data_IF_695373558818
#
_entry.id   IF_695373558818
#
_cell.length_a   1.000
_cell.length_b   1.000
_cell.length_c   1.000
_cell.angle_alpha   90.00
_cell.angle_beta   90.00
_cell.angle_gamma   90.00
#
_symmetry.space_group_name_H-M   'P 1'
#
loop_
_entity.id
_entity.type
_entity.pdbx_description
1 polymer ?
#
# COMPACT_ATOMS: atom_id res chain seq x y z
N UNK A 1 -10.40 15.03 28.22
CA UNK A 1 -9.04 14.82 27.14
C UNK A 1 -8.41 13.51 27.74
N UNK A 2 -8.43 12.56 27.60
CA UNK A 2 -8.03 11.32 27.33
C UNK A 2 -6.36 12.15 26.88
N UNK A 3 -5.72 11.76 27.60
CA UNK A 3 -3.77 11.84 27.18
C UNK A 3 -3.65 10.20 26.73
N UNK A 4 -3.95 9.60 25.56
CA UNK A 4 -3.64 8.72 24.63
C UNK A 4 -2.08 8.87 24.57
N UNK A 5 -1.67 8.15 25.59
CA UNK A 5 0.11 7.93 25.81
C UNK A 5 0.38 7.35 24.46
N UNK A 6 1.88 7.46 24.40
CA UNK A 6 2.07 8.04 22.86
C UNK A 6 2.51 5.91 22.25
N UNK A 7 2.42 5.61 22.75
CA UNK A 7 2.70 4.17 22.58
C UNK A 7 1.47 3.48 22.02
N UNK A 8 -0.10 3.85 22.75
CA UNK A 8 -1.39 3.49 22.20
C UNK A 8 -1.04 3.79 20.71
N UNK A 9 -0.69 5.28 20.36
CA UNK A 9 -1.18 5.95 19.33
C UNK A 9 -0.04 5.44 18.09
N UNK A 10 1.01 4.70 18.40
CA UNK A 10 1.96 4.41 17.40
C UNK A 10 1.27 2.80 16.76
N UNK A 11 0.63 1.73 18.19
CA UNK A 11 0.16 1.12 17.59
C UNK A 11 -0.91 1.04 16.90
N UNK A 12 -1.96 1.87 16.98
CA UNK A 12 -2.97 2.18 16.35
C UNK A 12 -2.40 2.25 14.94
N UNK A 13 -1.77 3.09 14.52
CA UNK A 13 -0.82 4.04 13.14
C UNK A 13 -0.92 2.43 12.55
N UNK A 14 -0.36 1.99 13.10
CA UNK A 14 0.42 0.24 12.43
C UNK A 14 -0.75 -0.35 11.93
N UNK A 15 -1.48 -0.98 13.03
CA UNK A 15 -2.61 -2.08 12.87
C UNK A 15 -3.39 -1.00 11.74
N UNK A 16 -3.55 0.15 11.24
CA UNK A 16 -3.81 0.82 10.40
C UNK A 16 -3.44 0.72 9.04
N UNK A 17 -1.78 0.82 9.31
CA UNK A 17 -0.79 0.37 8.52
C UNK A 17 -1.33 -0.72 7.45
N UNK A 18 -1.31 -2.08 8.51
CA UNK A 18 -1.57 -3.29 7.58
C UNK A 18 -3.02 -3.58 7.47
N UNK A 19 -4.34 -2.63 7.78
CA UNK A 19 -4.92 -2.67 7.06
C UNK A 19 -5.56 -2.21 5.89
N UNK A 20 -4.81 -1.17 5.35
CA UNK A 20 -4.66 -0.45 4.44
C UNK A 20 -3.93 -1.44 3.03
N UNK A 21 -2.55 -2.11 3.58
CA UNK A 21 -1.88 -3.00 2.90
C UNK A 21 -2.47 -4.22 2.49
N UNK A 22 -3.49 -4.80 3.64
CA UNK A 22 -4.31 -5.87 3.41
C UNK A 22 -5.20 -5.46 2.33
N UNK A 23 -5.59 -4.11 1.98
CA UNK A 23 -6.61 -3.86 1.34
C UNK A 23 -6.15 -3.58 0.07
N UNK A 24 -4.61 -3.69 -0.11
CA UNK A 24 -4.23 -3.85 -1.63
C UNK A 24 -4.08 -2.11 -1.67
N UNK A 25 -3.83 -1.53 -0.53
CA UNK A 25 -3.29 0.06 -0.80
C UNK A 25 -1.70 0.18 -0.57
N UNK A 26 -1.30 0.68 -1.34
CA UNK A 26 0.41 1.27 -0.70
C UNK A 26 0.07 2.48 0.31
N UNK A 27 1.00 2.49 1.53
CA UNK A 27 0.89 3.63 2.46
C UNK A 27 2.19 3.93 2.29
N UNK A 28 2.21 5.49 2.61
CA UNK A 28 3.59 6.18 2.98
C UNK A 28 3.62 6.69 4.65
N UNK A 29 4.16 6.65 5.47
CA UNK A 29 4.57 6.84 6.51
C UNK A 29 5.74 7.39 7.18
N UNK A 30 5.46 8.39 7.81
CA UNK A 30 6.67 9.32 8.72
C UNK A 30 6.59 9.02 10.09
N UNK A 31 7.61 8.75 10.50
CA UNK A 31 8.20 8.55 12.11
C UNK A 31 9.06 9.50 12.40
N UNK A 32 8.72 10.49 13.89
CA UNK A 32 9.38 10.99 14.15
C UNK A 32 10.54 10.05 14.91
N UNK A 33 11.86 10.54 14.59
CA UNK A 33 13.11 10.07 15.37
C UNK A 33 13.87 10.70 16.20
N UNK A 34 13.74 12.19 15.81
CA UNK A 34 14.40 13.01 16.75
C UNK A 34 13.76 13.99 17.22
N UNK A 35 13.39 14.91 18.45
CA UNK A 35 12.77 16.19 18.07
C UNK A 35 14.07 16.99 19.06
N UNK A 36 14.29 18.04 19.48
CA UNK A 36 15.12 19.00 19.60
C UNK A 36 14.38 20.45 19.92
N UNK A 37 14.83 21.13 21.18
CA UNK A 37 14.17 22.24 21.43
C UNK A 37 12.51 22.47 21.54
N UNK A 38 11.78 23.42 21.85
CA UNK A 38 10.34 23.16 21.30
C UNK A 38 9.55 23.30 20.16
N UNK A 39 9.31 21.82 20.35
CA UNK A 39 8.58 21.36 19.02
C UNK A 39 7.29 20.63 19.33
N UNK A 40 6.19 20.43 18.36
CA UNK A 40 5.21 19.82 18.50
C UNK A 40 5.07 18.37 18.78
N UNK A 41 5.85 18.07 17.76
CA UNK A 41 6.02 15.97 18.04
C UNK A 41 7.12 15.38 18.99
N UNK A 42 6.69 14.51 19.33
CA UNK A 42 7.57 14.08 20.10
C UNK A 42 8.40 12.39 19.38
N UNK A 43 9.38 11.92 19.65
CA UNK A 43 9.94 10.66 18.86
C UNK A 43 9.09 9.46 19.00
N UNK A 44 8.90 8.88 18.16
CA UNK A 44 7.62 7.83 18.03
C UNK A 44 6.24 8.08 17.02
N UNK A 45 6.05 9.46 17.39
CA UNK A 45 4.75 10.00 16.50
C UNK A 45 4.99 9.45 15.24
N UNK A 46 3.96 9.21 14.84
CA UNK A 46 3.74 8.66 13.22
C UNK A 46 2.52 9.18 12.54
N UNK A 47 2.97 9.97 10.82
CA UNK A 47 1.78 10.36 10.69
C UNK A 47 1.59 8.38 9.16
N UNK A 48 0.26 8.49 9.32
CA UNK A 48 0.22 7.63 7.73
C UNK A 48 -0.58 7.84 6.47
N UNK A 49 -0.44 8.26 5.50
CA UNK A 49 -1.24 8.12 3.93
C UNK A 49 -1.38 6.92 2.83
N UNK A 50 -2.43 6.65 2.75
CA UNK A 50 -2.71 5.45 1.95
C UNK A 50 -2.55 6.42 0.45
N UNK A 51 -2.88 5.30 -0.54
CA UNK A 51 -2.81 5.87 -1.94
C UNK A 51 -4.44 6.27 -2.24
N UNK A 52 -5.21 5.67 -1.91
CA UNK A 52 -6.66 6.54 -1.98
C UNK A 52 -6.67 8.19 -1.03
N UNK A 53 -5.52 8.63 -0.51
CA UNK A 53 -5.81 10.23 0.49
C UNK A 53 -5.96 9.56 1.87
N UNK A 54 -6.58 8.75 2.21
CA UNK A 54 -6.78 8.61 3.82
C UNK A 54 -5.41 8.40 4.16
N UNK A 55 -5.87 9.36 5.92
CA UNK A 55 -4.67 9.08 6.48
C UNK A 55 -4.89 8.64 8.20
N UNK A 56 -4.30 8.83 8.68
CA UNK A 56 -4.35 8.42 10.12
C UNK A 56 -3.20 8.45 11.22
N UNK A 57 -2.98 9.05 11.77
CA UNK A 57 -2.09 9.20 13.34
C UNK A 57 -1.81 10.97 12.96
N UNK A 58 -0.81 10.97 13.93
CA UNK A 58 -0.38 12.90 13.68
C UNK A 58 1.11 12.84 14.61
N UNK A 59 1.96 13.96 14.00
CA UNK A 59 3.26 14.02 14.19
C UNK A 59 3.52 15.18 15.22
N UNK A 60 2.25 15.99 15.07
CA UNK A 60 2.34 17.13 15.81
C UNK A 60 2.10 18.97 14.99
N UNK A 61 1.74 19.68 15.07
CA UNK A 61 1.81 20.71 14.56
C UNK A 61 0.97 21.01 13.28
N UNK A 62 -0.28 21.82 13.39
CA UNK A 62 -0.70 21.87 11.89
C UNK A 62 0.11 21.87 10.38
N UNK A 63 1.27 22.86 10.49
CA UNK A 63 2.02 23.33 9.75
C UNK A 63 2.92 22.22 9.02
N UNK A 64 3.88 21.45 10.32
CA UNK A 64 4.57 20.51 9.75
C UNK A 64 3.78 19.47 9.03
N UNK A 65 2.59 18.87 9.78
CA UNK A 65 1.71 18.16 9.22
C UNK A 65 1.55 17.87 7.93
N UNK A 66 0.96 19.25 7.59
CA UNK A 66 0.62 19.36 5.97
C UNK A 66 1.70 19.21 5.30
N UNK A 67 3.47 19.95 5.60
CA UNK A 67 4.01 19.38 5.27
C UNK A 67 4.81 18.03 4.33
N UNK A 68 4.47 17.27 6.06
CA UNK A 68 4.86 16.23 5.66
C UNK A 68 4.18 15.43 5.33
N UNK A 69 2.69 15.43 4.96
CA UNK A 69 1.81 14.96 4.22
C UNK A 69 2.19 14.86 3.28
N UNK A 70 2.38 16.16 2.37
CA UNK A 70 2.89 16.47 1.18
C UNK A 70 3.67 15.48 0.81
N UNK A 71 4.79 15.69 1.65
CA UNK A 71 6.31 14.60 1.03
C UNK A 71 5.56 13.34 1.01
N UNK A 72 4.43 12.67 2.13
CA UNK A 72 4.17 11.22 1.95
C UNK A 72 3.54 11.01 0.47
N UNK A 73 2.58 11.99 -0.33
CA UNK A 73 1.96 11.85 -1.36
C UNK A 73 2.72 12.01 -2.78
N UNK A 74 3.87 12.40 -2.50
CA UNK A 74 5.09 13.02 -3.21
C UNK A 74 5.84 11.59 -3.71
N UNK A 75 5.69 11.07 -2.48
CA UNK A 75 6.11 9.85 -2.73
C UNK A 75 5.48 8.57 -2.86
N UNK A 76 3.84 8.84 -2.91
CA UNK A 76 3.14 7.76 -2.92
C UNK A 76 2.79 7.94 -4.67
N UNK A 77 2.85 9.43 -5.64
CA UNK A 77 2.91 9.48 -6.94
C UNK A 77 3.78 9.19 -7.51
N UNK A 78 4.94 8.47 -7.51
CA UNK A 78 6.13 7.83 -7.59
C UNK A 78 5.94 6.17 -8.21
N UNK A 79 5.95 5.80 -9.67
CA UNK A 79 5.89 4.41 -9.98
C UNK A 79 6.71 3.90 -9.16
N UNK A 80 6.69 2.18 -9.39
CA UNK A 80 7.23 1.53 -8.50
C UNK A 80 8.55 1.24 -9.02
N UNK A 81 8.63 1.31 -10.73
CA UNK A 81 10.60 1.60 -11.04
C UNK A 81 11.38 2.54 -10.79
N UNK A 82 10.38 3.72 -10.55
CA UNK A 82 11.37 4.97 -9.81
C UNK A 82 11.76 4.84 -7.87
N UNK A 83 10.45 4.53 -7.22
CA UNK A 83 10.93 3.67 -5.80
C UNK A 83 11.69 2.25 -5.41
N UNK A 84 12.25 1.89 -6.82
CA UNK A 84 13.02 0.64 -6.71
C UNK A 84 14.82 0.87 -6.52
N UNK A 85 14.94 2.84 -6.52
CA UNK A 85 15.98 3.24 -6.46
C UNK A 85 16.26 4.39 -4.57
N UNK A 86 15.33 4.40 -4.12
CA UNK A 86 15.63 5.55 -3.16
C UNK A 86 14.94 4.53 -1.83
N UNK A 87 14.36 3.66 -1.72
CA UNK A 87 14.05 3.15 -0.14
C UNK A 87 13.28 4.10 0.59
N UNK A 88 13.75 4.42 2.02
CA UNK A 88 12.99 5.45 2.49
C UNK A 88 13.97 6.52 2.70
N UNK A 89 13.45 7.84 2.99
CA UNK A 89 14.89 9.32 3.20
C UNK A 89 14.57 9.52 4.38
N UNK A 90 15.23 10.41 5.14
CA UNK A 90 15.46 11.48 6.41
C UNK A 90 15.10 12.76 5.76
N UNK A 91 14.14 13.51 6.54
CA UNK A 91 13.72 14.87 6.54
C UNK A 91 14.25 15.43 7.63
N UNK A 92 14.81 16.60 7.73
CA UNK A 92 15.31 17.60 8.72
C UNK A 92 14.17 19.09 8.50
N UNK A 93 13.43 18.98 9.70
CA UNK A 93 12.58 20.01 9.76
C UNK A 93 12.84 21.37 10.87
N UNK A 94 13.88 22.11 10.82
CA UNK A 94 13.41 23.35 11.38
C UNK A 94 12.29 24.30 11.21
N UNK A 95 12.03 24.75 12.68
CA UNK A 95 10.77 25.59 13.00
C UNK A 95 11.35 26.66 13.44
N UNK A 96 12.16 27.60 12.62
CA UNK A 96 12.39 28.67 13.00
C UNK A 96 12.47 29.88 11.99
N UNK A 97 12.07 30.90 12.24
CA UNK A 97 11.95 31.91 11.46
C UNK A 97 12.67 32.36 10.29
N UNK A 98 14.15 32.04 10.45
CA UNK A 98 15.54 32.12 9.51
C UNK A 98 15.81 31.02 9.36
N UNK A 99 15.86 29.78 9.31
CA UNK A 99 16.52 28.45 8.82
C UNK A 99 16.91 28.55 7.55
N UNK A 100 18.07 28.38 7.08
CA UNK A 100 19.49 28.52 5.80
C UNK A 100 20.08 27.05 6.21
N UNK A 101 19.50 26.36 5.07
CA UNK A 101 20.43 25.32 4.92
C UNK A 101 19.82 24.25 3.56
N UNK A 102 20.64 23.63 2.99
CA UNK A 102 20.23 22.79 1.80
C UNK A 102 19.40 21.50 1.73
N UNK A 103 19.55 21.23 3.21
CA UNK A 103 19.09 19.94 3.60
C UNK A 103 17.92 20.07 4.28
N UNK A 104 17.73 21.11 4.89
CA UNK A 104 16.68 21.20 5.93
C UNK A 104 15.53 22.14 5.35
N UNK A 105 14.28 21.68 5.94
CA UNK A 105 12.80 22.35 5.45
C UNK A 105 12.77 23.64 6.53
N UNK A 106 12.43 24.81 5.88
CA UNK A 106 12.51 25.94 7.23
C UNK A 106 10.69 25.86 7.35
N UNK A 107 10.17 26.00 8.65
CA UNK A 107 8.99 26.26 9.07
C UNK A 107 8.61 27.41 9.41
N UNK A 108 7.94 28.35 9.27
CA UNK A 108 7.70 29.42 9.64
C UNK A 108 6.43 29.27 10.86
N UNK A 109 7.26 29.08 12.11
CA UNK A 109 6.67 28.75 13.83
C UNK A 109 7.06 29.12 14.66
N UNK A 110 6.34 29.34 15.85
CA UNK A 110 6.67 30.34 16.86
C UNK A 110 7.19 29.50 17.97
N UNK A 111 7.33 27.99 17.58
CA UNK A 111 8.29 27.36 17.76
C UNK A 111 9.74 27.32 17.45
N UNK A 112 10.53 27.01 18.44
CA UNK A 112 11.91 27.34 18.14
C UNK A 112 12.31 25.36 18.24
N UNK A 113 12.84 25.18 17.02
CA UNK A 113 13.14 23.11 17.49
C UNK A 113 13.48 22.55 16.06
N UNK A 114 13.90 21.36 15.87
CA UNK A 114 14.40 20.87 15.11
C UNK A 114 13.67 19.28 15.38
N UNK A 115 13.13 18.78 13.97
CA UNK A 115 12.73 17.42 14.24
C UNK A 115 13.33 16.93 12.99
N UNK A 116 13.82 15.68 13.17
CA UNK A 116 14.43 14.44 11.95
C UNK A 116 12.99 13.45 11.87
N UNK A 117 12.50 13.42 10.94
CA UNK A 117 11.56 12.38 10.46
C UNK A 117 11.70 11.50 9.42
N UNK A 118 11.47 10.23 9.72
CA UNK A 118 12.08 9.27 9.07
C UNK A 118 10.93 8.84 7.83
N UNK A 119 10.49 8.93 6.35
CA UNK A 119 9.78 8.50 5.27
C UNK A 119 10.19 7.55 4.87
N UNK A 120 8.93 7.00 4.68
CA UNK A 120 9.28 5.32 3.84
C UNK A 120 7.74 5.14 3.38
N UNK A 121 7.69 4.35 2.31
CA UNK A 121 6.91 3.59 1.24
C UNK A 121 6.62 2.60 1.79
N UNK A 122 5.40 1.85 1.95
CA UNK A 122 5.08 0.35 2.05
C UNK A 122 4.98 -0.13 1.32
N UNK A 123 4.68 -1.46 0.58
CA UNK A 123 4.23 -1.78 -0.66
C UNK A 123 3.42 -2.48 -0.06
N UNK A 124 1.91 -3.33 -0.49
CA UNK A 124 1.52 -4.51 -0.09
C UNK A 124 1.82 -5.61 -0.64
N UNK A 125 1.31 -6.70 -0.45
CA UNK A 125 2.06 -8.02 -0.58
C UNK A 125 1.20 -8.18 -2.02
N UNK A 126 2.08 -8.87 -3.07
CA UNK A 126 1.24 -8.80 -4.75
C UNK A 126 0.03 -9.85 -4.67
N UNK A 127 -0.94 -9.42 -5.11
CA UNK A 127 -2.03 -10.07 -4.72
C UNK A 127 -2.36 -11.02 -6.63
N UNK A 128 -2.17 -11.72 -6.92
CA UNK A 128 -2.12 -12.52 -7.80
C UNK A 128 -3.27 -13.19 -8.41
N UNK A 129 -3.99 -12.63 -9.53
CA UNK A 129 -5.54 -13.52 -10.23
C UNK A 129 -4.61 -14.67 -10.96
N UNK A 130 -4.76 -15.45 -11.37
CA UNK A 130 -4.55 -16.89 -11.91
C UNK A 130 -5.61 -17.13 -12.94
N UNK A 131 -5.87 -16.45 -14.14
CA UNK A 131 -7.03 -17.03 -14.51
C UNK A 131 -6.71 -17.89 -15.51
N UNK A 132 -7.02 -19.16 -15.17
CA UNK A 132 -6.77 -20.40 -16.09
C UNK A 132 -5.73 -21.32 -14.62
N UNK A 133 -7.12 -22.52 -13.85
CA UNK A 133 -6.55 -23.09 -12.85
C UNK A 133 -5.83 -24.28 -14.15
N UNK A 134 -5.60 -24.85 -15.05
CA UNK A 134 -4.21 -25.75 -15.25
C UNK A 134 -3.19 -26.28 -15.07
N UNK A 135 -2.87 -26.94 -15.62
CA UNK A 135 -1.08 -27.40 -15.19
C UNK A 135 -0.25 -26.09 -14.57
N UNK A 136 -0.27 -25.17 -15.84
CA UNK A 136 0.43 -24.04 -15.28
C UNK A 136 0.17 -22.92 -14.19
N UNK A 137 -1.09 -22.95 -14.58
CA UNK A 137 -2.08 -22.34 -13.42
C UNK A 137 -1.42 -22.74 -11.53
N UNK A 138 -1.61 -24.09 -11.68
CA UNK A 138 -1.50 -24.59 -10.43
C UNK A 138 0.38 -24.58 -10.16
N UNK A 139 1.02 -24.87 -11.13
CA UNK A 139 2.64 -24.61 -10.84
C UNK A 139 2.43 -22.79 -10.30
N UNK A 140 1.64 -21.75 -10.92
CA UNK A 140 2.29 -19.98 -10.86
C UNK A 140 1.45 -20.20 -9.15
N UNK A 141 0.59 -20.86 -8.87
CA UNK A 141 -0.27 -21.23 -7.64
C UNK A 141 1.02 -21.39 -6.07
N UNK A 142 1.89 -22.92 -6.62
CA UNK A 142 3.09 -22.87 -5.94
C UNK A 142 4.33 -22.01 -5.59
N UNK A 143 4.42 -21.21 -7.10
CA UNK A 143 5.45 -20.13 -7.00
C UNK A 143 4.85 -18.54 -6.04
N UNK A 144 3.40 -18.76 -5.73
CA UNK A 144 2.72 -17.42 -5.20
C UNK A 144 3.01 -17.58 -3.74
N UNK A 145 3.01 -18.86 -3.50
CA UNK A 145 3.39 -19.80 -2.06
C UNK A 145 4.45 -19.87 -1.44
N UNK A 146 5.69 -19.75 -2.05
CA UNK A 146 7.14 -20.09 -2.19
C UNK A 146 7.42 -18.56 -1.65
N UNK A 147 6.63 -17.38 -2.48
CA UNK A 147 7.12 -15.98 -2.82
C UNK A 147 6.44 -15.01 -1.59
N UNK A 148 5.56 -16.01 -0.94
CA UNK A 148 4.44 -15.58 0.51
C UNK A 148 3.56 -14.36 -0.40
N UNK A 149 3.46 -14.39 -1.44
CA UNK A 149 2.39 -13.81 -2.55
C UNK A 149 1.06 -14.21 -2.53
N UNK A 150 0.09 -13.13 -2.00
CA UNK A 150 -1.60 -14.29 -2.11
C UNK A 150 -1.89 -14.34 -3.39
N UNK A 151 -2.78 -15.33 -3.83
CA UNK A 151 -3.41 -15.66 -4.54
C UNK A 151 -4.90 -15.58 -5.20
N UNK A 152 -5.68 -15.83 -6.01
CA UNK A 152 -6.90 -16.07 -6.51
C UNK A 152 -6.67 -16.78 -7.71
N UNK A 153 -7.97 -18.02 -8.07
CA UNK A 153 -7.51 -18.89 -9.01
C UNK A 153 -8.83 -18.51 -9.79
N UNK A 154 -9.16 -18.56 -10.67
CA UNK A 154 -9.90 -18.52 -11.71
C UNK A 154 -10.73 -19.37 -12.88
N UNK A 155 -10.72 -20.24 -12.91
CA UNK A 155 -11.35 -21.15 -14.16
C UNK A 155 -13.42 -21.33 -14.52
N UNK A 156 -13.17 -21.17 -15.93
CA UNK A 156 -14.83 -21.52 -16.30
C UNK A 156 -14.86 -23.18 -15.44
N UNK A 157 -14.46 -23.84 -15.38
CA UNK A 157 -14.16 -25.47 -15.42
C UNK A 157 -14.09 -25.48 -13.55
N UNK A 158 -15.19 -26.02 -13.01
CA UNK A 158 -15.18 -26.39 -11.41
C UNK A 158 -14.35 -27.11 -11.02
N UNK A 159 -13.63 -27.84 -11.49
CA UNK A 159 -12.25 -29.05 -11.03
C UNK A 159 -10.92 -28.16 -11.79
N UNK A 160 -11.23 -27.10 -11.86
CA UNK A 160 -9.83 -26.08 -12.34
C UNK A 160 -9.68 -25.39 -11.33
N UNK A 161 -10.72 -24.74 -10.37
CA UNK A 161 -10.99 -24.04 -9.81
C UNK A 161 -11.70 -24.42 -8.62
N UNK A 162 -10.67 -25.11 -7.74
CA UNK A 162 -11.85 -25.29 -6.34
C UNK A 162 -10.38 -25.49 -5.23
N UNK A 163 -10.99 -25.20 -3.97
CA UNK A 163 -9.92 -25.45 -2.62
C UNK A 163 -8.78 -26.83 -2.68
N UNK A 164 -9.80 -28.01 -3.24
CA UNK A 164 -8.96 -29.05 -2.83
C UNK A 164 -7.70 -28.91 -4.13
N UNK A 165 -8.01 -28.38 -4.85
CA UNK A 165 -6.76 -28.64 -6.15
C UNK A 165 -5.48 -27.24 -5.46
N UNK A 166 -6.57 -26.68 -4.78
CA UNK A 166 -5.55 -24.41 -4.19
C UNK A 166 -5.77 -24.42 -3.29
N UNK A 167 -5.14 -25.26 -2.30
CA UNK A 167 -5.53 -25.22 -0.89
C UNK A 167 -5.56 -23.66 -0.08
N UNK A 168 -4.21 -23.36 -0.56
CA UNK A 168 -3.52 -21.87 -0.32
C UNK A 168 -3.97 -20.52 -0.51
N UNK A 169 -5.32 -20.83 -1.86
CA UNK A 169 -5.48 -19.42 -2.85
C UNK A 169 -6.58 -18.90 -1.67
N UNK A 170 -6.46 -17.38 -1.67
CA UNK A 170 -6.99 -16.76 -1.16
C UNK A 170 -8.99 -16.59 -1.30
N UNK A 171 -8.94 -16.94 -2.86
CA UNK A 171 -10.19 -17.11 -3.16
C UNK A 171 -9.91 -18.17 -4.84
N UNK A 172 -11.35 -18.92 -4.63
CA UNK A 172 -11.51 -19.92 -6.06
C UNK A 172 -12.45 -19.45 -6.72
N UNK A 173 -12.72 -18.83 -7.86
CA UNK A 173 -13.91 -18.83 -8.47
C UNK A 173 -14.11 -19.75 -9.69
N UNK A 174 -15.44 -20.36 -10.13
CA UNK A 174 -15.55 -21.04 -11.17
C UNK A 174 -16.98 -20.84 -11.28
N UNK A 175 -17.34 -19.59 -12.50
CA UNK A 175 -18.65 -19.19 -13.15
C UNK A 175 -18.17 -19.13 -14.56
N UNK A 176 -19.20 -18.34 -15.46
CA UNK A 176 -19.35 -18.09 -16.87
C UNK A 176 -18.04 -16.60 -16.52
N UNK A 177 -17.33 -16.50 -17.86
CA UNK A 177 -16.14 -14.89 -17.32
C UNK A 177 -17.47 -13.88 -17.57
N UNK A 178 -18.52 -13.73 -18.52
CA UNK A 178 -19.83 -12.74 -18.16
C UNK A 178 -20.25 -12.37 -16.72
N UNK A 179 -20.35 -13.50 -16.03
CA UNK A 179 -20.52 -13.21 -14.07
C UNK A 179 -19.28 -12.86 -13.55
N UNK A 180 -18.04 -13.42 -14.02
CA UNK A 180 -16.91 -13.54 -13.04
C UNK A 180 -16.69 -11.79 -13.58
N UNK A 181 -16.72 -11.25 -14.37
CA UNK A 181 -16.68 -10.00 -15.15
C UNK A 181 -17.58 -8.89 -14.21
N UNK A 182 -18.66 -9.39 -14.22
CA UNK A 182 -20.04 -8.52 -13.69
C UNK A 182 -19.71 -8.22 -12.28
N UNK A 183 -19.40 -9.87 -11.49
CA UNK A 183 -18.77 -9.44 -10.11
C UNK A 183 -17.96 -8.81 -10.06
N UNK A 184 -16.21 -8.95 -10.38
CA UNK A 184 -15.81 -8.25 -10.08
C UNK A 184 -15.59 -6.41 -10.67
N UNK A 185 -16.77 -5.80 -11.59
CA UNK A 185 -16.75 -4.72 -11.98
C UNK A 185 -17.68 -4.13 -10.76
N UNK A 186 -18.06 -4.82 -9.67
CA UNK A 186 -19.03 -4.05 -8.91
C UNK A 186 -17.77 -4.30 -7.29
N UNK A 187 -17.02 -5.37 -7.62
CA UNK A 187 -15.65 -5.39 -6.19
C UNK A 187 -14.77 -4.85 -6.87
N UNK A 188 -13.34 -3.41 -6.26
CA UNK A 188 -12.26 -3.39 -6.93
C UNK A 188 -11.29 -4.16 -7.63
N UNK A 189 -11.26 -4.77 -8.30
CA UNK A 189 -10.02 -5.19 -8.98
C UNK A 189 -8.94 -4.87 -8.15
N UNK A 190 -9.17 -3.51 -8.00
CA UNK A 190 -7.87 -3.19 -7.52
C UNK A 190 -6.61 -3.98 -5.92
N UNK A 191 -7.75 -4.83 -6.04
CA UNK A 191 -7.08 -5.71 -4.77
C UNK A 191 -5.99 -6.75 -5.40
N UNK A 192 -5.89 -6.92 -7.25
CA UNK A 192 -4.68 -7.84 -7.59
C UNK A 192 -4.26 -6.97 -8.02
N UNK A 193 -2.45 -7.02 -7.92
CA UNK A 193 -1.28 -6.55 -8.20
C UNK A 193 -1.14 -6.53 -9.85
N UNK A 194 -1.39 -7.86 -10.55
CA UNK A 194 -1.47 -8.34 -11.46
C UNK A 194 -2.22 -9.81 -11.70
N UNK A 195 -2.61 -9.75 -13.07
CA UNK A 195 -3.60 -10.87 -13.94
C UNK A 195 -2.79 -11.58 -14.49
N UNK A 196 -2.33 -13.25 -14.18
CA UNK A 196 -1.94 -13.36 -15.43
C UNK A 196 -3.01 -14.71 -16.16
N UNK A 197 -3.22 -14.39 -17.47
CA UNK A 197 -4.08 -15.11 -17.97
C UNK A 197 -3.36 -15.63 -18.84
N UNK A 198 -3.81 -17.39 -18.19
CA UNK A 198 -3.39 -18.98 -18.83
C UNK A 198 -4.41 -19.88 -19.30
N UNK A 199 -5.43 -19.50 -19.55
CA UNK A 199 -6.04 -20.36 -20.56
C UNK A 199 -5.69 -20.84 -21.45
N UNK A 200 -6.89 -21.46 -22.74
CA UNK A 200 -5.89 -22.03 -23.93
C UNK A 200 -7.64 -21.54 -24.61
N UNK A 201 -8.44 -21.15 -24.58
CA UNK A 201 -9.30 -20.63 -25.29
C UNK A 201 -9.23 -19.30 -25.30
N UNK A 202 -9.08 -18.62 -26.68
CA UNK A 202 -9.06 -17.44 -27.19
C UNK A 202 -9.63 -16.62 -26.78
N UNK A 203 -11.55 -16.79 -26.94
CA UNK A 203 -12.44 -15.73 -26.37
C UNK A 203 -12.08 -15.98 -25.44
N UNK A 204 -12.16 -16.53 -24.20
CA UNK A 204 -12.26 -16.34 -23.10
C UNK A 204 -11.53 -15.17 -22.62
N UNK A 205 -9.60 -15.94 -23.18
CA UNK A 205 -8.82 -15.19 -22.77
C UNK A 205 -8.81 -13.79 -23.13
N UNK A 206 -9.06 -13.36 -23.80
CA UNK A 206 -9.68 -11.99 -24.82
C UNK A 206 -10.35 -10.98 -23.79
N UNK A 207 -11.28 -11.89 -23.07
CA UNK A 207 -12.49 -11.26 -22.48
C UNK A 207 -11.61 -10.65 -20.76
N UNK A 208 -11.01 -12.07 -20.78
CA UNK A 208 -10.30 -11.37 -19.27
C UNK A 208 -9.12 -10.48 -19.78
N UNK A 209 -8.44 -10.08 -20.93
CA UNK A 209 -7.17 -9.40 -20.73
C UNK A 209 -8.06 -7.78 -21.02
N UNK A 210 -9.52 -7.70 -22.02
CA UNK A 210 -10.12 -6.33 -21.66
C UNK A 210 -10.01 -5.74 -20.21
N UNK A 211 -10.34 -6.97 -19.38
CA UNK A 211 -10.65 -6.27 -18.12
C UNK A 211 -9.41 -5.45 -17.57
N UNK A 212 -8.17 -6.34 -17.45
CA UNK A 212 -7.12 -6.07 -17.21
C UNK A 212 -6.80 -4.89 -17.76
N UNK A 213 -6.61 -4.57 -18.60
CA UNK A 213 -6.37 -2.99 -19.28
C UNK A 213 -6.93 -1.93 -19.00
N UNK A 214 -8.00 -2.43 -18.14
CA UNK A 214 -9.56 -1.07 -17.97
C UNK A 214 -9.02 -0.45 -16.49
N UNK A 215 -8.16 -1.61 -15.81
CA UNK A 215 -8.50 -1.70 -13.85
C UNK A 215 -7.30 -1.54 -13.68
N UNK A 216 -6.51 -2.27 -13.86
CA UNK A 216 -4.82 -1.85 -13.81
C UNK A 216 -3.86 -0.70 -14.59
#
# INVERSE_FOLDING_TARGET
>A
MLDRHPRVMSRAVLSWVVEQLDAGERVAIASVIEALGSVPGKPGAKLAVSTSGKKFGTVGGAGLELRIERSLLEMLSKSKSQMRKTGGKIETYLLYKDGKGKEVVALDSLCGGQLKVSLEVIEPVPHILIAGGGHVGKSVSIVCDTLGWQHSVFDVRSDFSNQQRFPTATETVSCSVADFLKKEKSSSLSRFSDVLVLGHDWSVDQDLLILSLIHI
#
